data_IF_821375950264
#
_entry.id   IF_821375950264
#
_cell.length_a   1.000
_cell.length_b   1.000
_cell.length_c   1.000
_cell.angle_alpha   90.00
_cell.angle_beta   90.00
_cell.angle_gamma   90.00
#
_symmetry.space_group_name_H-M   'P 1'
#
loop_
_entity.id
_entity.type
_entity.pdbx_description
1 polymer ?
#
# COMPACT_ATOMS: atom_id res chain seq x y z
N UNK A 1 -3.11 -2.80 11.89
CA UNK A 1 -4.90 -2.83 12.37
C UNK A 1 -5.23 -1.70 11.39
N UNK A 2 -5.79 -2.17 10.13
CA UNK A 2 -6.60 -1.68 9.26
C UNK A 2 -7.99 -1.02 10.17
N UNK A 3 -8.57 0.35 9.40
CA UNK A 3 -9.70 0.82 9.63
C UNK A 3 -10.67 0.09 9.63
N UNK A 4 -10.85 -1.05 8.87
CA UNK A 4 -12.11 -1.96 9.02
C UNK A 4 -11.73 -3.12 9.79
N UNK A 5 -10.74 -3.27 10.88
CA UNK A 5 -11.18 -4.25 12.16
C UNK A 5 -12.01 -3.40 13.25
N UNK A 6 -12.10 -2.11 13.06
CA UNK A 6 -12.82 -1.34 14.18
C UNK A 6 -14.68 -1.42 13.22
N UNK A 7 -14.93 -2.21 12.25
CA UNK A 7 -16.19 -2.07 11.72
C UNK A 7 -16.98 -2.79 13.30
N UNK A 8 -18.49 -2.32 12.79
CA UNK A 8 -19.50 -2.32 14.14
C UNK A 8 -19.98 -3.63 14.78
N UNK A 9 -19.28 -4.50 14.17
CA UNK A 9 -19.50 -5.89 14.64
C UNK A 9 -18.30 -6.36 15.70
N UNK A 10 -16.91 -5.23 15.67
CA UNK A 10 -15.73 -5.77 16.91
C UNK A 10 -15.46 -4.97 17.75
N UNK A 11 -16.51 -3.62 17.55
CA UNK A 11 -16.79 -2.37 18.37
C UNK A 11 -17.00 -2.57 19.74
N UNK A 12 -17.96 -3.61 19.97
CA UNK A 12 -18.87 -3.70 21.57
C UNK A 12 -18.29 -3.05 22.69
N UNK A 13 -16.85 -3.20 22.53
CA UNK A 13 -16.16 -2.90 23.94
C UNK A 13 -14.66 -2.08 23.79
N UNK A 14 -14.91 -1.53 22.86
CA UNK A 14 -13.52 -0.08 22.35
C UNK A 14 -14.16 1.16 23.17
N UNK A 15 -14.60 1.35 24.25
CA UNK A 15 -15.34 2.41 24.85
C UNK A 15 -15.94 3.56 24.02
N UNK A 16 -15.87 4.85 24.32
CA UNK A 16 -16.39 5.86 24.17
C UNK A 16 -17.02 6.10 22.63
N UNK A 17 -14.79 5.92 22.51
CA UNK A 17 -14.36 6.14 20.55
C UNK A 17 -15.07 5.13 19.86
N UNK A 18 -14.95 4.08 20.29
CA UNK A 18 -15.65 2.55 19.66
C UNK A 18 -17.40 2.96 19.39
N UNK A 19 -17.55 3.27 20.24
CA UNK A 19 -19.07 3.98 20.16
C UNK A 19 -19.50 5.02 19.00
N UNK A 20 -18.83 5.83 19.48
CA UNK A 20 -19.02 7.00 18.61
C UNK A 20 -18.82 6.49 17.23
N UNK A 21 -17.60 5.87 16.69
CA UNK A 21 -17.71 5.11 15.15
C UNK A 21 -18.65 4.16 14.80
N UNK A 22 -19.13 3.22 15.90
CA UNK A 22 -20.23 2.51 15.70
C UNK A 22 -21.55 3.51 15.01
N UNK A 23 -21.79 4.67 15.64
CA UNK A 23 -22.67 5.37 15.44
C UNK A 23 -22.84 6.52 14.55
N UNK A 24 -21.35 6.35 13.52
CA UNK A 24 -20.92 7.17 12.31
C UNK A 24 -20.95 8.58 13.01
N UNK A 25 -20.89 9.14 14.23
CA UNK A 25 -20.43 10.77 14.79
C UNK A 25 -20.04 11.34 14.24
N UNK A 26 -20.15 11.94 13.11
CA UNK A 26 -18.67 12.95 12.34
C UNK A 26 -17.66 13.71 13.44
N UNK A 27 -17.99 14.44 14.45
CA UNK A 27 -17.28 14.97 15.45
C UNK A 27 -16.20 13.79 16.09
N UNK A 28 -16.43 12.88 16.66
CA UNK A 28 -16.08 11.33 17.14
C UNK A 28 -14.90 11.14 16.10
N UNK A 29 -15.35 11.26 14.62
CA UNK A 29 -14.58 10.75 13.91
C UNK A 29 -13.78 11.70 13.09
N UNK A 30 -13.77 12.89 13.83
CA UNK A 30 -12.50 13.87 13.42
C UNK A 30 -11.78 13.83 14.02
N UNK A 31 -11.41 13.71 15.50
CA UNK A 31 -10.69 13.63 16.43
C UNK A 31 -10.09 12.52 16.56
N UNK A 32 -10.16 11.15 15.51
CA UNK A 32 -9.45 10.31 15.41
C UNK A 32 -7.88 10.11 14.11
N UNK A 33 -7.19 11.57 14.73
CA UNK A 33 -6.58 12.13 13.64
C UNK A 33 -5.46 11.55 13.87
N UNK A 34 -4.81 10.31 14.54
CA UNK A 34 -3.79 9.26 13.85
C UNK A 34 -4.32 8.31 13.72
N UNK A 35 -5.32 7.97 13.33
CA UNK A 35 -5.98 6.74 13.02
C UNK A 35 -6.53 6.86 11.76
N UNK A 36 -7.16 8.20 11.37
CA UNK A 36 -7.65 8.64 10.17
C UNK A 36 -6.61 9.46 9.09
N UNK A 37 -5.65 9.65 9.84
CA UNK A 37 -4.14 10.15 9.23
C UNK A 37 -3.97 9.46 7.94
N UNK A 38 -3.61 9.68 6.78
CA UNK A 38 -3.24 9.13 5.51
C UNK A 38 -1.42 9.00 6.08
N UNK A 39 -0.61 9.94 6.82
CA UNK A 39 0.68 10.15 7.29
C UNK A 39 1.56 9.11 6.89
N UNK A 40 0.84 7.61 7.14
CA UNK A 40 1.60 6.38 7.37
C UNK A 40 1.80 5.61 6.33
N UNK A 41 0.55 5.94 5.56
CA UNK A 41 0.82 5.61 3.89
C UNK A 41 1.67 6.50 3.11
N UNK A 42 1.59 7.62 3.01
CA UNK A 42 2.51 8.35 3.15
C UNK A 42 4.60 8.21 3.25
N UNK A 43 4.12 7.73 4.54
CA UNK A 43 5.72 7.60 4.90
C UNK A 43 6.51 6.52 4.41
N UNK A 44 5.76 5.02 4.14
CA UNK A 44 5.64 4.18 3.54
C UNK A 44 5.79 4.34 1.80
N UNK A 45 5.52 5.08 1.15
CA UNK A 45 5.40 5.54 -0.39
C UNK A 45 6.75 6.64 0.22
N UNK A 46 7.04 7.17 0.64
CA UNK A 46 8.24 7.81 0.84
C UNK A 46 9.57 7.88 1.06
N UNK A 47 9.67 6.49 1.77
CA UNK A 47 10.37 5.51 1.95
C UNK A 47 10.63 4.53 0.62
N UNK A 48 10.02 3.55 -0.06
CA UNK A 48 9.97 3.04 -1.43
C UNK A 48 10.61 4.03 -2.26
N UNK A 49 9.77 5.34 -2.59
CA UNK A 49 11.10 5.97 -3.84
C UNK A 49 12.50 6.55 -2.77
N UNK A 50 12.82 6.77 -2.07
CA UNK A 50 14.19 6.96 -1.02
C UNK A 50 15.03 5.59 -1.80
N UNK A 51 14.08 4.78 -1.06
CA UNK A 51 15.06 3.38 -1.70
C UNK A 51 15.62 3.43 -3.29
N UNK A 52 14.63 3.68 -3.80
CA UNK A 52 14.34 3.64 -5.54
C UNK A 52 16.01 4.74 -6.26
N UNK A 53 15.68 5.67 -5.17
CA UNK A 53 16.77 6.76 -5.47
C UNK A 53 18.00 6.73 -5.61
N UNK A 54 17.54 6.06 -4.31
CA UNK A 54 19.17 5.94 -3.56
C UNK A 54 19.91 4.45 -3.79
N UNK A 55 19.47 3.67 -5.12
CA UNK A 55 19.99 2.29 -5.53
C UNK A 55 21.46 2.09 -5.42
N UNK A 56 22.12 3.17 -6.28
CA UNK A 56 23.26 3.76 -6.52
C UNK A 56 23.95 3.50 -5.23
N UNK A 57 23.45 3.52 -4.46
CA UNK A 57 24.29 3.36 -3.19
C UNK A 57 24.72 1.77 -2.74
N UNK A 58 24.08 0.98 -3.31
CA UNK A 58 24.19 -0.45 -2.98
C UNK A 58 25.67 -0.68 -3.70
N UNK A 59 26.44 -1.01 -3.35
CA UNK A 59 27.72 -1.60 -3.64
C UNK A 59 28.29 -2.89 -2.95
N UNK A 60 28.80 -3.67 -3.54
CA UNK A 60 28.87 -4.94 -3.26
C UNK A 60 27.70 -6.24 -3.46
N UNK A 61 26.28 -5.53 -3.85
CA UNK A 61 25.64 -6.54 -3.68
C UNK A 61 25.08 -6.49 -5.28
N UNK A 62 24.63 -8.21 -5.20
CA UNK A 62 24.36 -8.46 -6.54
C UNK A 62 23.03 -7.47 -7.31
N UNK A 63 22.73 -7.23 -8.64
CA UNK A 63 21.60 -6.60 -9.41
C UNK A 63 20.67 -7.66 -8.61
N UNK A 64 19.98 -9.07 -8.55
CA UNK A 64 18.95 -9.51 -8.50
C UNK A 64 18.65 -9.06 -6.71
N UNK A 65 19.27 -9.30 -6.00
CA UNK A 65 18.92 -8.54 -4.76
C UNK A 65 19.04 -7.82 -4.61
N UNK A 66 19.34 -6.24 -5.16
CA UNK A 66 18.67 -5.15 -5.45
C UNK A 66 17.36 -4.92 -6.33
N UNK A 67 17.17 -5.64 -7.28
CA UNK A 67 15.68 -5.75 -8.09
C UNK A 67 14.55 -6.65 -6.70
N UNK A 68 15.32 -7.39 -5.97
CA UNK A 68 14.10 -8.11 -5.21
C UNK A 68 13.95 -7.21 -4.16
N UNK A 69 14.74 -6.07 -3.20
CA UNK A 69 14.42 -4.79 -2.79
C UNK A 69 13.45 -4.42 -3.06
N UNK A 70 13.39 -3.65 -4.35
CA UNK A 70 12.96 -2.76 -5.33
C UNK A 70 11.55 -3.54 -5.31
N UNK A 71 11.68 -4.63 -5.89
CA UNK A 71 10.11 -5.00 -6.09
C UNK A 71 9.34 -5.56 -4.44
N UNK A 72 9.59 -5.76 -3.65
CA UNK A 72 9.20 -5.63 -2.22
C UNK A 72 8.70 -4.59 -2.09
N UNK A 73 9.49 -3.34 -2.22
CA UNK A 73 9.53 -1.62 -1.80
C UNK A 73 7.75 -1.15 -2.77
N UNK A 74 8.57 -1.80 -4.40
CA UNK A 74 7.16 -1.42 -5.14
C UNK A 74 5.69 -1.81 -4.75
N UNK A 75 5.38 -3.00 -4.05
CA UNK A 75 4.04 -4.24 -3.63
C UNK A 75 4.31 -3.29 -2.35
N UNK A 76 4.57 -2.68 -1.72
CA UNK A 76 4.24 -1.81 -0.56
C UNK A 76 3.81 -0.39 -1.25
N UNK A 77 4.60 -0.26 -2.30
CA UNK A 77 3.71 1.11 -2.76
C UNK A 77 2.42 1.10 -3.24
N UNK A 78 2.51 -0.46 -3.97
CA UNK A 78 0.98 -0.19 -4.86
C UNK A 78 0.29 -0.45 -3.42
N UNK A 79 -0.10 -1.07 -2.71
CA UNK A 79 -0.62 -1.54 -1.55
C UNK A 79 -1.05 -0.16 -0.35
N UNK A 80 -0.11 0.93 -0.45
CA UNK A 80 -0.31 2.10 0.16
C UNK A 80 -1.36 3.03 -0.54
N UNK A 81 -1.30 3.00 -2.24
CA UNK A 81 -1.62 3.86 -2.71
C UNK A 81 -3.23 2.94 -3.37
N UNK A 82 -3.42 1.90 -3.72
CA UNK A 82 -4.67 1.39 -3.10
C UNK A 82 -5.43 1.55 -1.80
N UNK A 83 -4.93 1.22 -0.50
CA UNK A 83 -5.72 2.09 0.58
C UNK A 83 -6.06 3.62 0.66
N UNK A 84 -5.16 3.98 0.20
CA UNK A 84 -5.34 5.51 -0.03
C UNK A 84 -6.63 5.29 -0.89
N UNK A 85 -6.72 5.26 -1.81
CA UNK A 85 -7.89 5.23 -2.97
C UNK A 85 -8.91 4.76 -2.22
N UNK A 86 -8.81 3.54 -1.40
CA UNK A 86 -10.52 2.81 -0.47
C UNK A 86 -11.03 4.03 0.38
N UNK A 87 -9.67 4.21 1.13
CA UNK A 87 -9.99 5.20 2.29
C UNK A 87 -10.44 6.49 2.15
N UNK A 88 -9.68 7.15 1.13
CA UNK A 88 -10.14 8.55 0.84
C UNK A 88 -10.61 9.06 -0.49
N UNK A 89 -10.39 8.09 -1.24
CA UNK A 89 -11.08 8.30 -2.93
C UNK A 89 -9.71 9.10 -3.83
N UNK A 90 -9.68 10.51 -3.29
CA UNK A 90 -8.63 11.39 -3.78
C UNK A 90 -7.60 11.56 -3.06
N UNK A 91 -6.62 11.45 -3.45
CA UNK A 91 -5.14 11.03 -2.88
C UNK A 91 -4.30 12.04 -4.02
N UNK A 92 -2.58 12.29 -3.09
CA UNK A 92 -1.68 13.16 -3.65
C UNK A 92 -0.98 11.61 -4.41
N UNK A 93 -0.45 12.23 -5.51
CA UNK A 93 0.40 11.08 -6.20
C UNK A 93 2.01 12.30 -5.93
N UNK A 94 2.39 11.45 -5.13
CA UNK A 94 4.29 11.31 -4.23
C UNK A 94 5.68 10.89 -5.29
N UNK A 95 5.58 11.20 -6.62
CA UNK A 95 6.58 10.61 -7.55
C UNK A 95 7.83 10.74 -6.69
N UNK A 96 8.27 11.31 -5.78
CA UNK A 96 9.65 11.34 -5.78
C UNK A 96 9.60 12.14 -4.02
N UNK A 97 10.78 11.83 -3.72
CA UNK A 97 11.55 11.96 -2.37
C UNK A 97 11.91 13.60 -2.31
N UNK A 98 12.71 14.30 -3.74
CA UNK A 98 12.88 15.80 -3.66
C UNK A 98 11.70 16.88 -3.64
N UNK A 99 10.59 16.33 -4.06
CA UNK A 99 9.42 16.98 -4.52
C UNK A 99 9.03 17.02 -3.06
N UNK A 100 9.16 18.44 -2.55
CA UNK A 100 8.34 19.11 -1.21
C UNK A 100 7.40 19.97 -0.95
N UNK A 101 6.97 20.20 -2.83
CA UNK A 101 6.06 21.46 -3.03
C UNK A 101 4.67 20.84 -2.88
N UNK A 102 3.81 21.44 -2.52
CA UNK A 102 2.23 21.37 -2.26
C UNK A 102 2.13 21.07 -3.62
N UNK A 103 1.44 19.91 -3.15
CA UNK A 103 0.64 18.56 -4.69
C UNK A 103 -0.66 18.81 -3.85
N UNK A 104 -1.65 19.27 -5.33
CA UNK A 104 -3.03 18.61 -5.35
C UNK A 104 -3.23 17.07 -5.23
N UNK A 105 -4.48 17.08 -4.69
CA UNK A 105 -5.01 15.25 -4.96
C UNK A 105 -5.37 15.35 -6.05
N UNK A 106 -5.02 14.16 -6.41
CA UNK A 106 -5.34 13.61 -7.87
C UNK A 106 -6.84 12.42 -7.67
N UNK A 107 -7.76 12.45 -8.74
CA UNK A 107 -8.77 11.74 -8.78
C UNK A 107 -8.29 10.34 -8.27
N UNK A 108 -9.69 9.15 -7.94
CA UNK A 108 -8.81 8.23 -7.62
C UNK A 108 -8.64 6.99 -9.07
N UNK A 109 -9.33 7.36 -9.75
CA UNK A 109 -8.64 6.56 -11.17
C UNK A 109 -7.04 6.96 -11.09
N UNK A 110 -6.40 8.11 -10.72
CA UNK A 110 -5.29 8.63 -11.39
C UNK A 110 -4.10 7.34 -9.92
N UNK A 111 -4.37 7.44 -8.57
CA UNK A 111 -4.24 6.74 -7.72
C UNK A 111 -4.26 5.56 -8.08
N UNK A 112 -5.34 4.77 -8.51
CA UNK A 112 -5.20 3.16 -8.78
C UNK A 112 -4.30 3.12 -10.22
N UNK A 113 -4.27 3.58 -11.03
CA UNK A 113 -3.33 3.71 -11.53
C UNK A 113 -2.03 3.53 -11.38
N UNK A 114 -1.16 4.44 -10.10
CA UNK A 114 0.25 4.50 -9.00
C UNK A 114 0.03 3.13 -8.93
N UNK A 115 -0.96 2.38 -8.11
CA UNK A 115 -1.17 1.18 -7.44
C UNK A 115 -0.99 -0.06 -8.16
N UNK A 116 -1.80 -0.04 -9.58
CA UNK A 116 -1.29 -0.80 -10.52
C UNK A 116 0.22 -0.31 -10.86
N UNK A 117 0.55 0.18 -11.54
CA UNK A 117 2.01 0.27 -12.40
C UNK A 117 3.14 0.12 -11.13
N UNK A 118 2.82 0.49 -10.06
CA UNK A 118 3.49 -0.47 -8.98
C UNK A 118 3.75 -1.61 -8.54
N UNK A 119 2.58 -2.28 -8.65
CA UNK A 119 1.83 -3.50 -8.24
C UNK A 119 2.66 -4.50 -9.63
N UNK A 120 2.78 -4.07 -10.66
CA UNK A 120 3.18 -4.59 -12.04
C UNK A 120 4.83 -4.42 -12.36
N UNK A 121 4.91 -3.57 -11.52
CA UNK A 121 7.06 -3.04 -11.40
C UNK A 121 6.95 -4.39 -9.94
N UNK A 122 6.29 -5.08 -9.49
CA UNK A 122 6.87 -5.95 -8.21
C UNK A 122 6.62 -7.88 -8.58
N UNK A 123 6.44 -7.60 -10.23
CA UNK A 123 6.02 -9.13 -10.66
C UNK A 123 7.29 -9.86 -10.51
N UNK A 124 8.26 -9.26 -11.03
CA UNK A 124 9.68 -9.77 -10.84
C UNK A 124 9.72 -10.41 -9.90
N UNK A 125 9.03 -10.25 -8.35
CA UNK A 125 8.92 -10.83 -7.45
C UNK A 125 8.89 -12.82 -7.09
N UNK A 126 9.41 -13.59 -6.93
CA UNK A 126 9.74 -15.04 -6.73
C UNK A 126 8.27 -15.30 -6.51
N UNK A 127 8.08 -16.55 -6.98
CA UNK A 127 6.84 -17.40 -6.18
C UNK A 127 7.41 -17.67 -4.44
N UNK A 128 6.26 -18.09 -3.65
CA UNK A 128 6.75 -18.18 -2.13
C UNK A 128 7.48 -19.25 -2.05
N UNK A 129 7.70 -20.29 -2.58
CA UNK A 129 8.54 -21.64 -2.78
C UNK A 129 9.81 -21.25 -2.58
N UNK A 130 10.37 -20.41 -3.83
CA UNK A 130 11.55 -19.55 -3.71
C UNK A 130 12.25 -18.27 -3.56
N UNK A 131 11.19 -18.05 -2.38
CA UNK A 131 11.62 -16.96 -1.97
C UNK A 131 13.13 -16.98 -0.80
N UNK A 132 13.98 -16.16 -0.49
CA UNK A 132 15.57 -16.41 0.20
C UNK A 132 15.59 -15.62 1.12
N UNK A 133 16.41 -15.61 1.51
CA UNK A 133 17.11 -14.16 2.71
C UNK A 133 18.62 -14.07 1.79
N UNK A 134 19.31 -13.35 2.76
CA UNK A 134 20.45 -12.52 2.30
C UNK A 134 21.68 -13.77 2.27
N UNK A 135 21.03 -15.01 2.85
CA UNK A 135 22.32 -15.38 2.80
C UNK A 135 21.80 -17.16 1.69
N UNK A 136 21.07 -16.97 0.77
CA UNK A 136 20.48 -18.16 0.05
C UNK A 136 19.40 -18.83 0.47
N UNK A 137 19.10 -19.08 1.76
CA UNK A 137 18.07 -20.01 2.50
C UNK A 137 16.80 -19.65 2.29
N UNK A 138 15.93 -20.57 1.96
CA UNK A 138 14.91 -19.84 1.81
C UNK A 138 13.67 -20.05 3.10
N UNK A 139 12.87 -18.79 3.12
CA UNK A 139 12.31 -18.04 3.79
C UNK A 139 10.79 -18.33 3.69
N UNK A 140 10.28 -19.09 4.77
CA UNK A 140 9.10 -19.77 5.18
C UNK A 140 7.99 -18.66 5.60
N UNK A 141 8.62 -17.51 5.78
CA UNK A 141 7.55 -15.98 6.03
C UNK A 141 6.92 -15.56 5.23
N UNK A 142 5.38 -15.36 5.80
CA UNK A 142 4.65 -14.70 5.26
C UNK A 142 4.58 -13.28 5.36
N UNK A 143 6.22 -12.67 5.88
CA UNK A 143 6.37 -11.29 5.56
C UNK A 143 6.51 -10.69 4.29
N UNK A 144 7.02 -11.24 3.44
CA UNK A 144 7.39 -11.15 2.27
C UNK A 144 6.40 -11.46 1.30
N UNK A 145 6.41 -10.55 -0.03
CA UNK A 145 5.49 -10.45 -0.54
C UNK A 145 6.51 -11.15 -1.67
N UNK A 146 5.45 -12.06 -2.52
CA UNK A 146 5.63 -13.28 -3.35
C UNK A 146 4.48 -12.81 -4.55
N UNK A 147 5.03 -13.62 -5.91
CA UNK A 147 4.28 -13.52 -7.07
C UNK A 147 3.19 -13.27 -6.69
N UNK A 148 2.63 -14.43 -6.01
CA UNK A 148 1.06 -14.60 -5.81
C UNK A 148 0.48 -13.85 -5.08
N UNK A 149 1.53 -12.95 -4.50
CA UNK A 149 0.82 -11.78 -3.29
C UNK A 149 0.56 -10.93 -4.25
N UNK A 150 1.73 -10.40 -4.97
CA UNK A 150 1.14 -9.27 -5.99
C UNK A 150 0.00 -9.79 -7.25
N UNK A 151 0.38 -10.44 -7.36
CA UNK A 151 -1.42 -11.34 -8.07
C UNK A 151 -2.67 -10.68 -7.24
N UNK A 152 -2.44 -11.15 -6.02
CA UNK A 152 -3.67 -11.05 -5.54
C UNK A 152 -4.06 -10.25 -5.31
N UNK A 153 -3.30 -8.98 -4.73
CA UNK A 153 -3.18 -7.19 -4.80
C UNK A 153 -3.81 -6.66 -6.21
N UNK A 154 -3.16 -6.99 -7.66
CA UNK A 154 -3.71 -6.66 -8.95
C UNK A 154 -5.39 -6.90 -8.50
N UNK A 155 -5.81 -8.58 -8.61
CA UNK A 155 -7.20 -8.87 -8.89
C UNK A 155 -8.15 -8.28 -7.98
N UNK A 156 -7.05 -7.90 -6.47
CA UNK A 156 -8.31 -6.86 -5.67
C UNK A 156 -8.27 -5.52 -6.17
N UNK A 157 -7.45 -4.85 -6.88
CA UNK A 157 -7.12 -3.70 -7.23
C UNK A 157 -8.33 -3.06 -8.41
N UNK A 158 -8.00 -4.52 -9.79
CA UNK A 158 -9.40 -4.47 -10.62
C UNK A 158 -10.42 -4.85 -10.11
N UNK A 159 -11.01 -5.74 -9.38
CA UNK A 159 -12.05 -6.60 -9.12
C UNK A 159 -13.12 -5.06 -7.89
N UNK A 160 -11.99 -4.15 -7.36
CA UNK A 160 -12.65 -3.05 -6.98
C UNK A 160 -13.29 -1.75 -7.86
N UNK A 161 -12.01 -1.61 -8.41
CA UNK A 161 -12.39 -1.00 -10.07
C UNK A 161 -13.33 -1.27 -11.07
N UNK A 162 -13.74 -2.32 -11.56
CA UNK A 162 -15.03 -3.08 -11.78
C UNK A 162 -16.57 -2.82 -11.02
N UNK A 163 -16.47 -3.16 -8.90
CA UNK A 163 -17.65 -2.43 -8.84
C UNK A 163 -17.95 -0.81 -8.62
N UNK A 164 -16.79 -0.35 -8.79
CA UNK A 164 -16.25 1.39 -8.59
C UNK A 164 -16.90 1.85 -9.86
N UNK A 165 -16.60 1.45 -11.15
CA UNK A 165 -16.87 1.79 -12.60
C UNK A 165 -18.08 0.90 -13.17
N UNK A 166 -18.79 0.36 -12.80
CA UNK A 166 -20.02 -1.18 -13.11
C UNK A 166 -19.37 -1.57 -14.63
N UNK A 167 -18.02 -1.93 -14.72
CA UNK A 167 -17.77 -2.15 -15.95
C UNK A 167 -16.60 -3.79 -15.95
N UNK A 168 -17.46 -4.51 -16.61
CA UNK A 168 -16.62 -6.15 -16.63
C UNK A 168 -15.59 -6.40 -17.04
N UNK A 169 -14.70 -5.35 -17.61
CA UNK A 169 -13.43 -5.12 -18.09
C UNK A 169 -12.47 -5.22 -17.16
N UNK A 170 -12.75 -5.31 -15.98
CA UNK A 170 -11.75 -4.72 -15.15
C UNK A 170 -11.71 -6.19 -14.23
#
# INVERSE_FOLDING_TARGET
MGFFDWSALHCSNAGTFGEAYRKLEPAAIWDMDKRTSWNTHYKAIYLTNFLHENQFRFKNISQERIDFWLAQADFVKALMYFRLAQDWGEAVVAPSTEDASQQAKSPINTILTEAIQAAEAALILPTFDKLTNAQGNNINSRQYASLGTVHTLLANIYAWMGGLYDKEEY
#
